data_IF_437652143445
#
_entry.id   IF_437652143445
#
_cell.length_a   1.000
_cell.length_b   1.000
_cell.length_c   1.000
_cell.angle_alpha   90.00
_cell.angle_beta   90.00
_cell.angle_gamma   90.00
#
_symmetry.space_group_name_H-M   'P 1'
#
loop_
_entity.id
_entity.type
_entity.pdbx_description
1 polymer ?
#
# COMPACT_ATOMS: atom_id res chain seq x y z
N UNK A 1 13.94 -34.00 61.39
CA UNK A 1 13.68 -32.55 61.33
C UNK A 1 14.20 -31.97 60.07
N UNK A 2 14.20 -32.54 58.58
CA UNK A 2 14.54 -31.87 57.13
C UNK A 2 13.54 -32.16 56.32
N UNK A 3 13.04 -33.37 56.26
CA UNK A 3 11.91 -33.62 55.19
C UNK A 3 11.22 -32.36 54.65
N UNK A 4 10.32 -31.72 56.15
CA UNK A 4 9.56 -30.80 55.19
C UNK A 4 10.54 -29.75 54.69
N UNK A 5 11.34 -28.86 55.43
CA UNK A 5 11.97 -28.02 54.67
C UNK A 5 12.50 -28.46 52.58
N UNK A 6 12.46 -29.16 52.84
CA UNK A 6 12.96 -30.01 51.43
C UNK A 6 11.53 -29.55 50.55
N UNK A 7 10.54 -30.17 50.90
CA UNK A 7 9.34 -30.17 50.11
C UNK A 7 8.92 -28.52 50.02
N UNK A 8 8.91 -27.85 50.97
CA UNK A 8 8.40 -25.94 51.29
C UNK A 8 9.52 -25.65 49.92
N UNK A 9 11.05 -25.95 50.05
CA UNK A 9 11.84 -25.08 49.03
C UNK A 9 11.48 -25.94 47.38
N UNK A 10 11.71 -26.92 47.56
CA UNK A 10 10.75 -27.19 46.37
C UNK A 10 9.83 -26.72 45.32
N UNK A 11 8.50 -26.71 46.42
CA UNK A 11 7.36 -25.79 45.87
C UNK A 11 7.51 -24.02 45.35
N UNK A 12 8.16 -23.22 46.64
CA UNK A 12 8.93 -22.19 46.46
C UNK A 12 9.73 -22.01 45.08
N UNK A 13 10.27 -22.31 44.73
CA UNK A 13 11.54 -22.63 43.57
C UNK A 13 10.53 -22.97 42.34
N UNK A 14 9.82 -24.13 42.18
CA UNK A 14 8.67 -24.02 41.56
C UNK A 14 7.83 -22.99 40.84
N UNK A 15 6.93 -22.61 41.71
CA UNK A 15 6.48 -21.40 41.66
C UNK A 15 6.77 -20.24 41.37
N UNK A 16 8.48 -19.99 41.73
CA UNK A 16 9.35 -18.62 41.33
C UNK A 16 9.68 -18.88 39.82
N UNK A 17 10.02 -20.10 39.70
CA UNK A 17 10.03 -20.29 38.43
C UNK A 17 9.17 -20.44 36.95
N UNK A 18 7.97 -20.66 37.77
CA UNK A 18 6.80 -20.71 37.18
C UNK A 18 6.57 -19.04 36.78
N UNK A 19 6.38 -18.30 37.69
CA UNK A 19 6.57 -16.77 37.76
C UNK A 19 7.15 -16.49 36.90
N UNK A 20 8.52 -16.70 36.74
CA UNK A 20 9.14 -15.97 35.39
C UNK A 20 9.16 -16.43 34.24
N UNK A 21 8.64 -17.72 34.20
CA UNK A 21 8.63 -18.44 32.49
C UNK A 21 7.15 -17.40 32.43
N UNK A 22 6.08 -16.89 33.05
CA UNK A 22 4.90 -16.54 32.83
C UNK A 22 5.54 -15.43 32.08
N UNK A 23 6.10 -14.63 33.18
CA UNK A 23 6.82 -12.85 32.54
C UNK A 23 7.78 -13.09 31.33
N UNK A 24 8.27 -14.03 31.24
CA UNK A 24 8.87 -14.35 29.49
C UNK A 24 8.24 -14.66 28.76
N UNK A 25 6.66 -14.87 28.50
CA UNK A 25 6.33 -15.17 28.17
C UNK A 25 5.74 -14.11 27.42
N UNK A 26 4.81 -13.15 28.35
CA UNK A 26 4.27 -11.82 28.39
C UNK A 26 5.25 -10.28 27.47
N UNK A 27 6.88 -10.77 27.83
CA UNK A 27 7.46 -9.83 27.06
C UNK A 27 7.64 -9.93 25.86
N UNK A 28 7.78 -11.27 25.29
CA UNK A 28 8.19 -11.94 23.78
C UNK A 28 6.69 -11.48 23.37
N UNK A 29 5.65 -11.13 23.61
CA UNK A 29 4.46 -10.54 22.48
C UNK A 29 4.81 -9.72 21.99
N UNK A 30 4.95 -10.29 20.18
CA UNK A 30 4.85 -8.90 19.50
C UNK A 30 3.67 -8.93 18.85
N UNK A 31 2.99 -7.53 19.20
CA UNK A 31 1.43 -7.42 18.43
C UNK A 31 1.33 -7.83 16.54
N UNK A 32 0.46 -8.62 16.10
CA UNK A 32 0.64 -8.56 14.98
C UNK A 32 0.64 -7.50 13.72
N UNK A 33 1.81 -7.85 12.45
CA UNK A 33 2.54 -6.50 11.98
C UNK A 33 0.93 -6.44 11.45
N UNK A 34 0.54 -4.79 11.44
CA UNK A 34 -0.40 -3.84 11.08
C UNK A 34 0.03 -4.32 9.08
N UNK A 35 -0.77 -4.82 8.61
CA UNK A 35 -0.36 -5.01 6.94
C UNK A 35 -0.19 -3.29 6.56
N UNK A 36 0.95 -3.31 5.64
CA UNK A 36 1.91 -2.00 5.28
C UNK A 36 0.70 -1.74 4.10
N UNK A 37 0.70 -0.91 3.69
CA UNK A 37 -0.11 -0.23 2.36
C UNK A 37 0.67 -0.53 1.44
N UNK A 38 0.41 -1.06 0.27
CA UNK A 38 0.95 -1.22 -1.27
C UNK A 38 1.27 -0.10 -1.58
N UNK A 39 1.18 1.12 -1.83
CA UNK A 39 0.84 1.98 -2.87
C UNK A 39 -0.29 2.92 -2.09
N UNK A 40 -0.41 4.25 -2.67
CA UNK A 40 -1.25 5.40 -3.03
C UNK A 40 -2.23 5.31 -3.89
N UNK A 41 -3.17 5.96 -4.47
CA UNK A 41 -3.89 6.11 -5.90
C UNK A 41 -3.20 7.70 -5.65
N UNK A 42 -2.75 7.99 -7.49
CA UNK A 42 -2.44 9.28 -7.89
C UNK A 42 -3.54 9.95 -7.82
N UNK A 43 -4.99 9.24 -8.01
CA UNK A 43 -6.04 10.43 -7.92
C UNK A 43 -6.71 10.76 -7.00
N UNK A 44 -6.96 10.41 -5.98
CA UNK A 44 -7.83 10.39 -4.86
C UNK A 44 -7.09 10.07 -3.64
N UNK A 45 -5.37 9.94 -3.86
CA UNK A 45 -4.51 9.89 -2.42
C UNK A 45 -5.41 8.56 -1.32
N UNK A 46 -6.17 7.85 -1.48
CA UNK A 46 -6.65 6.42 -1.09
C UNK A 46 -5.11 5.13 -0.58
N UNK A 47 -5.31 4.86 0.31
CA UNK A 47 -3.99 4.19 0.14
C UNK A 47 -5.18 2.10 -0.67
N UNK A 48 -3.88 1.41 -0.78
CA UNK A 48 -4.04 0.63 -1.51
C UNK A 48 -3.42 -0.59 -0.52
N UNK A 49 -4.59 -1.44 0.03
CA UNK A 49 -4.07 -2.46 0.96
C UNK A 49 -3.76 -4.14 -0.04
N UNK A 50 -3.15 -4.83 0.73
CA UNK A 50 -2.60 -6.30 -0.66
C UNK A 50 -3.83 -6.78 -1.25
N UNK A 51 -3.61 -6.92 -2.36
CA UNK A 51 -4.60 -7.59 -3.67
C UNK A 51 -5.24 -6.25 -4.15
N UNK A 52 -5.35 -4.93 -4.01
CA UNK A 52 -6.09 -3.81 -4.32
C UNK A 52 -5.08 -3.81 -5.30
N UNK A 53 -5.68 -3.16 -6.74
CA UNK A 53 -5.08 -2.80 -7.95
C UNK A 53 -5.39 -1.47 -8.87
N UNK A 54 -4.78 -0.71 -8.98
CA UNK A 54 -4.86 0.36 -9.78
C UNK A 54 -5.56 -0.05 -11.05
N UNK A 55 -6.74 0.50 -11.72
CA UNK A 55 -6.62 0.07 -13.35
C UNK A 55 -6.63 0.68 -14.02
N UNK A 56 -5.22 0.30 -14.76
CA UNK A 56 -4.58 0.80 -15.88
C UNK A 56 -4.54 0.19 -17.35
N UNK A 57 -4.43 1.08 -18.42
CA UNK A 57 -4.45 0.69 -19.80
C UNK A 57 -2.97 0.97 -20.01
N UNK A 58 -2.59 0.29 -20.34
CA UNK A 58 -0.67 0.21 -21.24
C UNK A 58 -0.86 0.12 -22.69
N UNK A 59 0.30 1.10 -23.55
CA UNK A 59 0.32 1.05 -25.00
C UNK A 59 1.74 1.52 -24.98
N UNK A 60 2.22 0.61 -25.71
CA UNK A 60 3.57 0.70 -26.40
C UNK A 60 3.83 2.10 -27.18
N UNK A 61 4.46 3.11 -27.21
CA UNK A 61 5.02 4.38 -28.59
C UNK A 61 6.51 3.55 -28.56
N UNK A 62 6.63 3.02 -29.84
CA UNK A 62 7.87 2.51 -30.46
C UNK A 62 8.38 1.23 -29.40
N UNK A 63 9.85 1.18 -29.75
CA UNK A 63 10.57 0.06 -28.89
C UNK A 63 11.20 0.59 -27.30
N UNK A 64 10.66 1.67 -27.23
CA UNK A 64 11.23 2.29 -25.60
C UNK A 64 10.49 2.71 -24.75
N UNK A 65 9.38 3.28 -25.19
CA UNK A 65 8.34 4.23 -24.32
C UNK A 65 6.97 3.56 -24.06
N UNK A 66 6.75 3.06 -22.60
CA UNK A 66 5.40 2.18 -22.58
C UNK A 66 4.65 3.45 -21.92
N UNK A 67 3.15 3.85 -22.41
CA UNK A 67 2.05 5.01 -22.28
C UNK A 67 1.24 4.61 -20.96
N UNK A 68 1.43 4.51 -20.30
CA UNK A 68 0.20 3.99 -19.60
C UNK A 68 -1.04 4.86 -18.66
N UNK A 69 -2.44 4.59 -19.45
CA UNK A 69 -3.39 5.14 -18.77
C UNK A 69 -3.81 5.27 -17.64
N UNK A 70 -3.74 5.61 -16.39
CA UNK A 70 -4.09 5.43 -14.88
C UNK A 70 -5.90 5.93 -15.44
N UNK A 71 -6.98 4.68 -14.83
CA UNK A 71 -8.62 5.46 -15.04
C UNK A 71 -8.45 5.18 -13.53
N UNK A 72 -7.98 4.57 -12.42
CA UNK A 72 -8.28 5.13 -10.92
C UNK A 72 -8.09 4.02 -10.29
N UNK A 73 -8.50 3.80 -9.08
CA UNK A 73 -8.53 2.68 -7.95
C UNK A 73 -10.03 2.26 -7.91
N UNK A 74 -10.16 1.32 -7.23
CA UNK A 74 -11.53 0.23 -7.07
C UNK A 74 -12.67 1.52 -6.36
N UNK A 75 -11.81 2.52 -5.19
CA UNK A 75 -12.65 3.23 -4.65
C UNK A 75 -12.72 4.97 -5.83
N UNK A 76 -12.06 4.90 -6.28
CA UNK A 76 -12.52 6.25 -6.92
C UNK A 76 -13.35 6.02 -8.22
N UNK A 77 -13.59 4.86 -8.77
CA UNK A 77 -13.86 4.65 -10.08
C UNK A 77 -15.53 4.80 -10.13
N UNK A 78 -16.19 3.97 -8.57
CA UNK A 78 -17.49 3.58 -8.77
C UNK A 78 -18.43 5.01 -9.01
N UNK A 79 -19.52 5.26 -9.28
CA UNK A 79 -20.15 6.21 -9.36
C UNK A 79 -20.82 6.64 -8.18
N UNK A 80 -20.79 6.13 -6.95
CA UNK A 80 -21.31 6.41 -5.63
C UNK A 80 -19.86 6.80 -4.90
N UNK A 81 -18.77 6.73 -5.43
CA UNK A 81 -17.51 7.35 -4.59
C UNK A 81 -17.80 8.63 -4.60
N UNK A 82 -17.27 9.25 -3.23
CA UNK A 82 -17.81 10.51 -2.66
C UNK A 82 -15.90 10.92 -2.62
N UNK A 83 -14.98 10.20 -3.03
CA UNK A 83 -13.67 10.69 -3.44
C UNK A 83 -13.65 11.57 -4.40
N UNK A 84 -13.38 12.53 -4.42
CA UNK A 84 -12.59 13.99 -5.50
C UNK A 84 -10.91 13.23 -5.95
N UNK A 85 -11.55 13.20 -7.42
CA UNK A 85 -10.25 12.71 -8.28
C UNK A 85 -9.78 14.40 -8.56
N UNK A 86 -8.53 14.45 -8.10
CA UNK A 86 -7.83 15.43 -8.53
C UNK A 86 -6.21 15.22 -9.30
N UNK A 87 -5.77 15.95 -10.59
CA UNK A 87 -4.76 15.67 -11.13
C UNK A 87 -3.60 15.78 -10.06
N UNK A 88 -2.53 15.18 -9.63
CA UNK A 88 -1.23 15.20 -9.02
C UNK A 88 -0.26 16.70 -9.42
N UNK A 89 -0.58 16.71 -11.21
CA UNK A 89 -0.03 18.00 -11.13
C UNK A 89 0.33 19.61 -11.43
N UNK A 90 -1.29 19.35 -12.07
CA UNK A 90 -2.41 20.56 -11.96
C UNK A 90 -3.29 20.95 -10.74
N UNK A 91 -3.46 20.11 -10.29
CA UNK A 91 -4.48 19.46 -9.19
C UNK A 91 -5.78 19.84 -9.07
N UNK A 92 -6.42 20.15 -10.17
CA UNK A 92 -7.99 20.59 -10.99
C UNK A 92 -8.58 18.94 -10.85
N UNK A 93 -9.88 19.15 -10.46
CA UNK A 93 -10.39 18.14 -10.82
C UNK A 93 -10.52 17.23 -11.97
N UNK A 94 -10.24 15.90 -11.63
CA UNK A 94 -9.90 15.05 -12.72
C UNK A 94 -11.47 14.43 -12.85
N UNK A 95 -12.40 14.55 -14.02
CA UNK A 95 -13.85 13.82 -14.62
C UNK A 95 -14.05 11.92 -13.93
N UNK A 96 -14.93 11.70 -14.11
CA UNK A 96 -14.96 9.99 -13.76
C UNK A 96 -14.37 8.99 -14.82
N UNK A 97 -14.58 9.76 -16.11
CA UNK A 97 -14.23 9.35 -17.35
C UNK A 97 -12.54 9.72 -17.75
N UNK A 98 -12.40 10.28 -16.50
CA UNK A 98 -10.83 11.27 -16.94
C UNK A 98 -10.00 10.17 -16.57
N UNK A 99 -8.62 9.96 -17.44
CA UNK A 99 -7.28 9.40 -17.42
C UNK A 99 -6.31 10.53 -17.10
N UNK A 100 -4.90 9.59 -15.94
CA UNK A 100 -3.62 9.96 -15.99
C UNK A 100 -3.23 9.70 -16.96
N UNK A 101 -1.82 10.44 -17.44
CA UNK A 101 -1.13 9.56 -18.47
C UNK A 101 0.26 9.91 -17.55
N UNK A 102 0.93 8.46 -17.63
CA UNK A 102 2.06 8.14 -17.23
C UNK A 102 3.16 7.74 -18.31
N UNK A 103 4.20 8.05 -18.24
CA UNK A 103 5.18 6.98 -19.36
C UNK A 103 6.33 6.47 -18.09
N UNK A 104 6.61 5.20 -18.95
CA UNK A 104 7.69 4.15 -18.03
C UNK A 104 8.85 4.16 -18.75
N UNK A 105 9.65 4.04 -18.64
CA UNK A 105 10.81 3.34 -19.76
C UNK A 105 11.11 1.88 -19.27
N UNK A 106 10.20 0.40 -19.66
CA UNK A 106 11.24 -0.69 -19.49
C UNK A 106 12.54 -1.12 -19.30
N UNK A 107 13.48 -0.69 -20.35
CA UNK A 107 14.47 -0.57 -20.91
C UNK A 107 15.15 0.17 -19.24
N UNK A 108 15.27 0.81 -19.01
CA UNK A 108 15.73 1.53 -17.86
C UNK A 108 15.39 1.24 -16.59
N UNK A 109 14.26 1.16 -16.15
CA UNK A 109 13.15 0.71 -14.92
C UNK A 109 11.76 0.23 -15.53
N UNK A 110 11.70 -1.02 -15.18
CA UNK A 110 10.28 -1.11 -15.51
C UNK A 110 9.49 -0.92 -13.93
N UNK A 111 10.05 -0.59 -12.87
CA UNK A 111 9.07 -0.13 -11.97
C UNK A 111 8.95 1.48 -12.11
N UNK A 112 9.37 2.31 -12.22
CA UNK A 112 9.46 3.27 -12.07
C UNK A 112 8.25 4.07 -13.44
N UNK A 113 7.49 5.04 -12.63
CA UNK A 113 6.72 5.41 -13.47
C UNK A 113 6.78 6.40 -13.41
N UNK A 114 6.31 7.43 -14.38
CA UNK A 114 6.75 9.45 -14.48
C UNK A 114 4.91 9.89 -14.44
N UNK A 115 4.89 10.27 -13.84
CA UNK A 115 3.21 11.04 -14.09
C UNK A 115 3.54 12.04 -15.13
N UNK A 116 3.00 12.35 -16.28
CA UNK A 116 2.99 13.52 -16.90
C UNK A 116 1.83 14.24 -16.47
N UNK A 117 0.46 13.76 -16.30
CA UNK A 117 -0.71 14.82 -16.10
C UNK A 117 -2.31 14.92 -16.50
N UNK A 118 -3.06 14.91 -16.66
CA UNK A 118 -3.94 14.54 -17.18
C UNK A 118 -4.59 15.34 -18.21
N UNK A 119 -5.53 15.09 -18.92
CA UNK A 119 -5.74 15.73 -20.65
C UNK A 119 -5.79 17.26 -20.47
N UNK A 120 -6.50 17.60 -19.31
CA UNK A 120 -6.10 19.11 -19.50
C UNK A 120 -4.79 20.13 -18.88
N UNK A 121 -4.01 19.35 -18.67
CA UNK A 121 -2.73 19.64 -18.52
C UNK A 121 -1.51 19.36 -19.26
N UNK A 122 -1.40 18.22 -20.04
CA UNK A 122 -0.82 17.37 -20.80
C UNK A 122 -1.84 17.08 -22.33
N UNK A 123 -2.16 18.09 -22.74
CA UNK A 123 -3.26 17.62 -24.08
C UNK A 123 -2.42 16.80 -24.99
N UNK A 124 -0.64 17.24 -25.30
CA UNK A 124 -0.13 16.29 -26.13
C UNK A 124 0.23 15.08 -26.35
N UNK A 125 -0.23 14.19 -25.40
CA UNK A 125 -0.12 13.03 -24.94
C UNK A 125 -1.44 12.52 -25.42
N UNK A 126 -2.24 12.83 -25.26
CA UNK A 126 -3.77 12.61 -26.07
C UNK A 126 -4.14 12.67 -27.19
N UNK A 127 -3.34 13.30 -28.22
CA UNK A 127 -3.97 13.57 -29.38
C UNK A 127 -3.62 12.62 -30.37
N UNK A 128 -3.11 11.35 -29.83
CA UNK A 128 -2.70 10.70 -30.61
C UNK A 128 -4.01 9.07 -30.94
N UNK A 129 -5.65 9.34 -30.21
CA UNK A 129 -6.11 8.75 -29.82
C UNK A 129 -7.32 9.43 -30.83
#
# INVERSE_FOLDING_TARGET
MNDGYLIVFGLGLGLLAFLIWMLFSIRNYQPPAKEKPRGICPLCQHELMKGERIRSDQTEIGDIELQTWIKGCPYCMPESSRLKRRCPVCKKEVPKDGVILALSNPKIDARRLSIKGCQQCWPQGFSSR
#
